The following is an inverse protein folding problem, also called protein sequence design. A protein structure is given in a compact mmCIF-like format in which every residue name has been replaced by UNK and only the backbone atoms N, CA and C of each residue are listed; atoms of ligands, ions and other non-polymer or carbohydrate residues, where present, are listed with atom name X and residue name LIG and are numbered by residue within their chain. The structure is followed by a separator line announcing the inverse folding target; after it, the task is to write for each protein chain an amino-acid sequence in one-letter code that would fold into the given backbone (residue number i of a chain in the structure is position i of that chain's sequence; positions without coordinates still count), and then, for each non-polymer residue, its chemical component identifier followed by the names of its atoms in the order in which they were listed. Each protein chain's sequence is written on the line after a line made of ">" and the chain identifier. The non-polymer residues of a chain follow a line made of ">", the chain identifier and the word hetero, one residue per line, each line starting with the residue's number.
data_IF_818687315854
#
_entry.id   IF_818687315854
#
_cell.length_a   1.000
_cell.length_b   1.000
_cell.length_c   1.000
_cell.angle_alpha   90.00
_cell.angle_beta   90.00
_cell.angle_gamma   90.00
#
_symmetry.space_group_name_H-M   'P 1'
#
loop_
_entity.id
_entity.type
_entity.pdbx_description
1 polymer ?
#
# COMPACT_ATOMS: atom_id res chain seq x y z
N UNK A 1 2.40 18.34 -19.13
CA UNK A 1 1.87 19.65 -18.29
C UNK A 1 -0.09 19.10 -18.83
N UNK A 2 -0.66 18.32 -17.96
CA UNK A 2 -1.60 17.85 -18.21
C UNK A 2 -2.57 19.46 -18.25
N UNK A 3 -2.80 19.92 -19.34
CA UNK A 3 -3.88 21.02 -19.44
C UNK A 3 -5.42 20.15 -19.46
N UNK A 4 -5.65 19.48 -18.88
CA UNK A 4 -7.19 18.48 -18.73
C UNK A 4 -8.05 19.81 -19.03
N UNK A 5 -7.82 21.00 -17.94
CA UNK A 5 -9.67 21.23 -17.66
C UNK A 5 -9.14 23.16 -18.19
N UNK A 6 -7.89 23.41 -18.85
CA UNK A 6 -8.04 25.15 -18.96
C UNK A 6 -7.71 26.11 -18.05
N UNK A 7 -7.81 25.10 -16.86
CA UNK A 7 -6.75 26.56 -15.85
C UNK A 7 -5.49 26.31 -15.48
N UNK A 8 -4.73 27.29 -15.52
CA UNK A 8 -3.84 26.92 -15.03
C UNK A 8 -3.27 27.09 -13.60
N UNK A 9 -3.75 25.82 -13.19
CA UNK A 9 -3.46 25.98 -11.44
C UNK A 9 -2.16 25.81 -10.64
N UNK A 10 -1.99 26.88 -9.82
CA UNK A 10 -0.44 26.65 -9.05
C UNK A 10 -0.63 25.47 -9.22
N UNK A 11 0.97 24.99 -8.90
CA UNK A 11 1.84 23.77 -8.69
C UNK A 11 1.12 22.80 -7.64
N UNK A 12 0.76 23.74 -6.32
CA UNK A 12 0.58 23.09 -4.94
C UNK A 12 -1.15 22.53 -5.52
N UNK A 13 -1.81 23.51 -6.50
CA UNK A 13 -3.31 23.19 -6.43
C UNK A 13 -3.12 21.73 -7.59
N UNK A 14 -2.49 21.82 -8.69
CA UNK A 14 -2.06 20.52 -9.44
C UNK A 14 -1.84 19.11 -8.39
N UNK A 15 -0.95 19.62 -7.74
CA UNK A 15 -0.71 18.09 -6.67
C UNK A 15 -1.35 17.84 -5.87
N UNK A 16 -2.24 18.91 -5.11
CA UNK A 16 -3.42 18.28 -4.48
C UNK A 16 -4.50 17.85 -4.72
N UNK A 17 -4.70 18.64 -6.16
CA UNK A 17 -6.40 18.41 -6.84
C UNK A 17 -6.22 17.40 -7.89
N UNK A 18 -5.01 16.96 -8.09
CA UNK A 18 -4.96 16.11 -9.72
C UNK A 18 -3.98 14.89 -9.46
N UNK A 19 -2.75 15.73 -8.52
CA UNK A 19 -1.66 14.15 -8.67
C UNK A 19 -2.39 13.09 -7.29
N UNK A 20 -2.40 13.75 -6.40
CA UNK A 20 -3.11 13.22 -5.56
C UNK A 20 -3.82 12.02 -5.35
N UNK A 21 -5.08 12.60 -5.59
CA UNK A 21 -6.31 11.33 -6.10
C UNK A 21 -5.42 10.71 -6.99
N UNK A 22 -5.49 11.17 -7.68
CA UNK A 22 -4.77 9.95 -9.35
C UNK A 22 -3.77 8.70 -8.59
N UNK A 23 -2.98 9.64 -7.93
CA UNK A 23 -2.29 8.33 -7.22
C UNK A 23 -2.95 7.45 -5.96
N UNK A 24 -3.65 8.29 -5.26
CA UNK A 24 -4.60 7.35 -4.25
C UNK A 24 -5.45 6.46 -5.46
N UNK A 25 -6.16 6.68 -6.34
CA UNK A 25 -6.90 5.62 -7.19
C UNK A 25 -6.27 4.66 -7.84
N UNK A 26 -4.67 5.18 -8.06
CA UNK A 26 -3.63 4.02 -9.01
C UNK A 26 -3.38 3.24 -7.82
N UNK A 27 -3.36 2.91 -6.46
CA UNK A 27 -2.71 1.96 -5.33
C UNK A 27 -4.27 1.47 -5.17
N UNK A 28 -5.40 2.23 -4.63
CA UNK A 28 -6.49 1.41 -4.09
C UNK A 28 -7.06 0.89 -5.14
N UNK A 29 -7.16 0.77 -5.97
CA UNK A 29 -8.32 0.68 -7.48
C UNK A 29 -7.51 -1.13 -7.49
N UNK A 30 -6.25 -1.31 -7.66
CA UNK A 30 -5.58 -2.39 -7.95
C UNK A 30 -5.62 -2.88 -6.86
N UNK A 31 -5.30 -2.78 -5.91
CA UNK A 31 -5.56 -3.24 -4.55
C UNK A 31 -6.95 -4.12 -4.21
N UNK A 32 -7.95 -2.83 -4.28
CA UNK A 32 -9.39 -3.57 -4.21
C UNK A 32 -9.50 -4.77 -5.21
N UNK A 33 -9.68 -4.41 -6.66
CA UNK A 33 -9.60 -5.52 -7.36
C UNK A 33 -8.93 -6.75 -7.24
N UNK A 34 -7.72 -6.61 -6.93
CA UNK A 34 -7.01 -7.74 -6.32
C UNK A 34 -7.46 -8.65 -5.06
N UNK A 35 -8.10 -7.83 -4.37
CA UNK A 35 -8.80 -8.23 -2.92
C UNK A 35 -9.89 -8.90 -3.18
N UNK A 36 -10.93 -8.08 -4.12
CA UNK A 36 -12.40 -8.68 -4.79
C UNK A 36 -11.99 -10.01 -5.56
N UNK A 37 -11.04 -10.44 -6.56
CA UNK A 37 -11.51 -10.91 -7.76
C UNK A 37 -10.61 -12.17 -6.99
N UNK A 38 -9.74 -11.76 -6.43
CA UNK A 38 -8.44 -13.11 -6.02
C UNK A 38 -9.20 -13.46 -4.94
N UNK A 39 -8.60 -12.71 -3.60
CA UNK A 39 -9.06 -13.20 -2.08
C UNK A 39 -10.11 -13.25 -2.26
N UNK A 40 -11.28 -12.41 -2.48
CA UNK A 40 -12.89 -13.51 -2.35
C UNK A 40 -13.40 -14.33 -3.06
N UNK A 41 -13.22 -14.13 -4.48
CA UNK A 41 -14.32 -14.94 -5.17
C UNK A 41 -12.91 -16.41 -5.79
N UNK A 42 -11.62 -15.93 -6.11
CA UNK A 42 -10.48 -17.26 -6.70
C UNK A 42 -10.55 -17.82 -5.73
N UNK A 43 -10.10 -17.71 -4.26
CA UNK A 43 -9.90 -18.44 -3.42
C UNK A 43 -11.24 -19.14 -3.08
N UNK A 44 -12.13 -18.14 -2.91
CA UNK A 44 -13.72 -19.29 -2.66
C UNK A 44 -13.60 -20.56 -3.43
N UNK A 45 -13.64 -19.93 -5.13
CA UNK A 45 -14.43 -20.94 -6.17
C UNK A 45 -13.03 -22.29 -6.10
N UNK A 46 -11.68 -22.05 -5.83
CA UNK A 46 -10.48 -22.85 -5.62
C UNK A 46 -11.12 -23.85 -4.57
N UNK A 47 -11.80 -23.33 -3.55
CA UNK A 47 -12.21 -24.30 -1.90
C UNK A 47 -13.40 -24.42 -2.29
N UNK A 48 -14.34 -24.57 -3.85
CA UNK A 48 -15.62 -24.98 -4.43
C UNK A 48 -16.73 -24.93 -3.30
N UNK A 49 -16.29 -23.50 -2.83
CA UNK A 49 -17.66 -22.21 -1.95
C UNK A 49 -17.97 -21.00 -2.88
N UNK A 50 -19.07 -20.63 -2.58
CA UNK A 50 -19.50 -19.48 -3.17
C UNK A 50 -18.56 -18.24 -2.43
N UNK A 51 -18.18 -17.33 -2.87
CA UNK A 51 -17.14 -15.89 -1.86
C UNK A 51 -18.23 -14.81 -1.33
N UNK A 52 -18.09 -13.50 -1.21
CA UNK A 52 -18.93 -13.29 -0.74
C UNK A 52 -19.71 -12.88 -1.73
N UNK A 53 -21.42 -12.65 -1.20
CA UNK A 53 -22.55 -12.60 -2.64
C UNK A 53 -23.99 -11.76 -1.71
N UNK A 54 -23.59 -11.06 -0.64
CA UNK A 54 -24.55 -10.69 0.17
C UNK A 54 -24.54 -8.97 -0.08
N UNK A 55 -23.35 -8.67 -0.10
CA UNK A 55 -23.13 -6.85 -0.50
C UNK A 55 -22.68 -6.33 -2.07
N UNK A 56 -24.45 -5.95 -2.41
CA UNK A 56 -24.59 -5.82 -3.58
C UNK A 56 -24.30 -7.52 -4.35
N UNK A 57 -25.06 -7.23 -5.74
CA UNK A 57 -25.09 -8.40 -6.85
C UNK A 57 -23.39 -9.04 -6.71
N UNK A 58 -23.62 -10.30 -6.42
CA UNK A 58 -22.56 -10.63 -6.21
C UNK A 58 -21.31 -10.80 -5.17
N UNK A 59 -21.81 -9.43 -4.37
CA UNK A 59 -20.54 -9.38 -3.18
C UNK A 59 -19.73 -7.88 -3.63
N UNK A 60 -20.30 -7.20 -4.66
CA UNK A 60 -19.35 -6.11 -5.30
C UNK A 60 -19.00 -5.33 -4.40
N UNK A 61 -20.12 -5.09 -3.86
CA UNK A 61 -19.86 -3.62 -2.48
C UNK A 61 -19.36 -4.03 -1.14
N UNK A 62 -19.01 -5.58 -1.23
CA UNK A 62 -18.15 -6.21 0.52
C UNK A 62 -16.76 -5.05 0.52
N UNK A 63 -16.07 -4.72 -0.84
CA UNK A 63 -15.04 -4.15 0.08
C UNK A 63 -15.21 -2.88 0.93
N UNK A 64 -16.82 -2.04 0.26
CA UNK A 64 -17.16 -0.79 0.61
C UNK A 64 -17.91 -0.79 2.12
N UNK A 65 -18.52 -2.13 1.93
CA UNK A 65 -18.73 -2.31 3.60
C UNK A 65 -17.48 -2.94 4.81
N UNK A 66 -16.70 -2.84 4.18
CA UNK A 66 -15.37 -3.35 4.98
C UNK A 66 -15.38 -2.13 5.57
N UNK A 67 -14.54 -1.11 4.78
CA UNK A 67 -14.06 0.37 4.98
C UNK A 67 -15.50 1.07 5.83
N UNK A 68 -16.69 0.98 5.55
CA UNK A 68 -17.18 1.66 6.75
C UNK A 68 -17.36 1.00 7.89
N UNK A 69 -16.97 -0.42 7.87
CA UNK A 69 -17.35 -1.17 9.21
C UNK A 69 -15.77 -0.66 10.42
N UNK A 70 -14.58 -0.46 9.56
CA UNK A 70 -13.56 0.05 9.70
C UNK A 70 -13.57 1.07 10.53
N UNK A 71 -14.53 2.21 9.85
CA UNK A 71 -15.19 3.85 10.54
C UNK A 71 -15.55 3.78 11.51
N UNK A 72 -15.92 2.63 11.69
CA UNK A 72 -17.13 2.70 12.81
C UNK A 72 -16.28 1.88 13.94
N UNK A 73 -15.58 1.47 14.33
CA UNK A 73 -14.54 0.41 15.06
C UNK A 73 -14.23 1.90 16.02
N UNK A 74 -13.38 1.52 17.45
CA UNK A 74 -13.46 2.00 18.17
C UNK A 74 -11.25 1.44 17.97
N UNK A 75 -10.77 2.75 17.89
CA UNK A 75 -9.10 2.69 18.16
C UNK A 75 -8.37 2.16 19.55
N UNK A 76 -8.27 0.81 19.98
CA UNK A 76 -7.52 0.62 21.01
C UNK A 76 -6.20 0.63 20.68
N UNK A 77 -5.76 0.72 22.03
CA UNK A 77 -4.28 0.31 21.89
C UNK A 77 -4.20 -0.32 23.24
N UNK A 78 -2.83 -0.93 23.37
CA UNK A 78 -2.29 -1.92 24.16
C UNK A 78 -1.91 -1.05 25.58
N UNK A 79 -2.01 -0.94 26.59
CA UNK A 79 -1.56 -0.06 27.69
C UNK A 79 -0.06 0.00 28.09
N UNK A 80 0.51 -1.06 27.66
CA UNK A 80 2.13 -0.64 27.64
C UNK A 80 2.47 -0.79 26.37
N UNK A 81 1.74 -0.35 25.16
CA UNK A 81 2.22 0.42 24.01
C UNK A 81 2.44 1.66 23.89
N UNK A 82 4.05 1.76 23.40
CA UNK A 82 3.99 3.34 22.85
C UNK A 82 3.09 3.42 21.84
N UNK A 83 2.43 4.30 22.12
CA UNK A 83 0.86 5.10 21.51
C UNK A 83 1.45 5.42 20.24
N UNK A 84 2.52 6.59 19.90
CA UNK A 84 2.63 7.55 18.88
C UNK A 84 3.73 6.03 17.75
N UNK A 85 4.65 5.41 18.10
CA UNK A 85 5.10 4.36 17.41
C UNK A 85 3.95 3.82 16.76
N UNK A 86 3.69 3.51 17.69
CA UNK A 86 2.11 1.83 17.35
C UNK A 86 1.26 2.88 16.36
N UNK A 87 0.85 4.01 16.53
CA UNK A 87 -0.10 4.77 15.66
C UNK A 87 0.56 4.97 14.21
N UNK A 88 1.90 5.09 14.00
CA UNK A 88 2.59 5.62 13.18
C UNK A 88 3.20 4.70 12.08
N UNK A 89 3.13 3.68 12.85
CA UNK A 89 3.65 2.34 11.85
C UNK A 89 3.31 1.97 10.63
N UNK A 90 1.83 1.69 10.90
CA UNK A 90 0.98 1.66 9.74
C UNK A 90 1.46 2.71 8.61
N UNK A 91 1.29 3.83 9.03
CA UNK A 91 1.50 5.35 7.98
C UNK A 91 3.17 5.00 7.50
N UNK A 92 3.86 4.20 8.07
CA UNK A 92 5.40 4.16 8.04
C UNK A 92 4.88 3.18 6.04
N UNK A 93 4.38 2.19 6.46
CA UNK A 93 3.88 1.17 5.59
C UNK A 93 3.55 1.56 4.12
N UNK A 94 2.80 1.95 4.71
CA UNK A 94 1.33 2.59 3.36
C UNK A 94 2.05 3.83 2.68
N UNK A 95 3.06 4.50 2.95
CA UNK A 95 3.40 5.73 2.52
C UNK A 95 4.85 5.05 1.63
N UNK A 96 5.31 4.07 1.89
CA UNK A 96 6.19 2.90 0.97
C UNK A 96 5.03 3.14 -0.54
N UNK A 97 4.61 2.26 -0.07
CA UNK A 97 3.72 1.89 -1.03
C UNK A 97 3.16 2.45 -2.13
N UNK A 98 2.16 3.97 -1.46
CA UNK A 98 2.14 5.21 -2.40
C UNK A 98 2.97 5.41 -2.95
N UNK A 99 4.39 6.02 -2.67
CA UNK A 99 5.71 6.33 -3.06
C UNK A 99 6.32 5.86 -4.29
N UNK A 100 5.91 4.07 -4.32
CA UNK A 100 6.22 3.13 -5.47
C UNK A 100 5.52 3.69 -6.49
N UNK A 101 3.91 4.39 -6.23
CA UNK A 101 3.14 5.02 -7.44
C UNK A 101 4.23 5.81 -8.41
N UNK A 102 4.45 6.47 -7.97
CA UNK A 102 5.99 7.68 -8.48
C UNK A 102 6.40 7.92 -9.75
N UNK A 103 6.92 6.17 -9.55
CA UNK A 103 7.68 6.08 -10.50
C UNK A 103 7.04 5.36 -11.62
N UNK A 104 5.65 4.80 -11.61
CA UNK A 104 5.60 3.66 -12.62
C UNK A 104 4.79 4.44 -13.81
N UNK A 105 5.37 4.23 -15.15
CA UNK A 105 4.60 5.13 -15.87
C UNK A 105 3.72 4.34 -16.39
N UNK A 106 2.72 4.96 -16.72
CA UNK A 106 0.93 4.70 -17.03
C UNK A 106 1.19 4.81 -19.08
N UNK A 107 1.65 5.65 -19.56
CA UNK A 107 2.35 5.23 -21.03
C UNK A 107 3.27 6.21 -21.21
N UNK A 108 3.44 6.77 -22.32
CA UNK A 108 4.87 7.36 -22.94
C UNK A 108 4.35 9.20 -22.41
N UNK A 109 3.34 9.40 -22.12
CA UNK A 109 3.60 11.00 -21.64
C UNK A 109 2.80 11.05 -20.30
N UNK A 110 2.73 9.60 -19.97
CA UNK A 110 1.98 9.87 -18.32
C UNK A 110 2.69 9.39 -17.35
N UNK A 111 3.67 10.37 -16.43
CA UNK A 111 4.33 10.01 -15.87
C UNK A 111 3.70 11.01 -14.50
N UNK A 112 3.74 10.39 -13.45
CA UNK A 112 3.42 11.58 -12.36
C UNK A 112 5.05 12.16 -11.82
N UNK A 113 6.00 11.57 -12.08
CA UNK A 113 7.31 12.43 -11.97
C UNK A 113 8.06 11.58 -12.40
N UNK A 114 9.10 12.66 -13.58
CA UNK A 114 10.55 11.83 -14.57
C UNK A 114 11.35 12.06 -13.46
N UNK A 115 11.68 10.73 -13.05
CA UNK A 115 13.21 10.51 -12.41
C UNK A 115 14.17 9.74 -13.02
N UNK A 116 15.44 10.25 -13.56
CA UNK A 116 16.47 9.97 -14.03
C UNK A 116 16.57 8.42 -13.32
N UNK A 117 16.88 8.34 -12.15
CA UNK A 117 16.90 7.22 -11.62
C UNK A 117 15.60 6.67 -10.46
N UNK A 118 14.83 6.42 -11.53
CA UNK A 118 13.45 5.73 -10.90
C UNK A 118 13.53 3.99 -10.52
N UNK A 119 14.40 3.71 -10.93
CA UNK A 119 14.30 2.02 -10.54
C UNK A 119 15.45 2.05 -9.20
N UNK A 120 16.15 2.88 -9.12
CA UNK A 120 16.72 3.18 -7.60
C UNK A 120 16.13 3.54 -6.45
N UNK A 121 15.18 4.71 -6.81
CA UNK A 121 14.40 5.50 -6.07
C UNK A 121 13.12 4.42 -5.72
N UNK A 122 12.99 3.45 -6.35
CA UNK A 122 12.18 2.15 -6.19
C UNK A 122 12.60 0.98 -5.52
N UNK A 123 13.91 1.08 -5.48
CA UNK A 123 14.67 0.10 -4.76
C UNK A 123 14.61 0.51 -2.91
N UNK A 124 15.14 2.00 -2.92
CA UNK A 124 15.37 2.64 -2.09
C UNK A 124 13.97 2.73 -1.06
N UNK A 125 12.90 2.64 -1.44
CA UNK A 125 11.61 2.98 -1.03
C UNK A 125 11.15 1.93 -0.63
N UNK A 126 11.24 0.54 -1.71
CA UNK A 126 10.70 -0.43 -0.90
C UNK A 126 10.98 -1.03 0.92
N UNK A 127 12.55 -0.55 0.49
CA UNK A 127 13.57 -0.78 1.92
C UNK A 127 12.56 -0.18 3.04
N UNK A 128 11.98 0.71 3.16
CA UNK A 128 11.24 1.67 4.11
C UNK A 128 9.98 0.69 4.84
N UNK A 129 9.54 -0.29 4.05
CA UNK A 129 8.30 -0.78 4.73
C UNK A 129 8.53 -1.45 5.82
N UNK A 130 10.44 -1.81 5.80
CA UNK A 130 10.77 -3.32 6.81
C UNK A 130 10.65 -1.72 8.28
N UNK A 131 11.05 -0.85 8.16
CA UNK A 131 11.40 -0.25 9.23
C UNK A 131 9.83 0.03 9.77
N UNK A 132 8.87 0.31 8.99
CA UNK A 132 7.26 0.09 9.45
C UNK A 132 7.02 -1.01 10.18
N UNK A 133 7.48 -2.32 9.89
CA UNK A 133 7.36 -3.80 10.47
C UNK A 133 8.09 -3.30 11.69
N UNK A 134 9.01 -3.27 11.70
CA UNK A 134 10.00 -3.07 13.04
C UNK A 134 9.21 -2.29 13.98
N UNK A 135 8.82 -1.06 13.68
CA UNK A 135 8.12 -0.54 14.63
C UNK A 135 6.57 -0.75 14.85
N UNK A 136 6.10 -1.15 14.22
CA UNK A 136 4.92 -2.07 14.84
C UNK A 136 4.76 -3.13 16.00
N UNK A 137 6.18 -4.21 15.57
CA UNK A 137 6.68 -4.92 16.14
C UNK A 137 6.84 -4.65 17.93
N UNK A 138 8.22 -3.14 17.67
CA UNK A 138 8.67 -2.77 19.11
C UNK A 138 7.61 -2.14 19.52
N UNK A 139 6.70 -1.49 19.29
CA UNK A 139 5.62 -0.43 19.94
C UNK A 139 5.03 -0.93 20.41
N UNK A 140 4.39 -2.50 20.30
CA UNK A 140 3.51 -3.34 20.81
C UNK A 140 3.24 -3.91 22.46
N UNK A 141 5.15 -3.72 22.39
CA UNK A 141 5.05 -3.94 23.97
C UNK A 141 4.98 -5.68 24.10
N UNK A 142 4.77 -6.43 23.03
CA UNK A 142 4.28 -8.13 23.97
C UNK A 142 5.47 -8.53 22.80
N UNK A 143 5.97 -9.75 23.36
CA UNK A 143 6.87 -10.88 22.92
C UNK A 143 6.42 -11.28 21.80
N UNK A 144 5.18 -11.84 22.41
CA UNK A 144 5.27 -12.55 20.69
C UNK A 144 5.03 -11.46 19.42
N UNK A 145 4.22 -10.48 19.33
CA UNK A 145 4.59 -9.00 18.47
C UNK A 145 5.71 -8.76 17.73
N UNK A 146 6.53 -8.38 19.20
CA UNK A 146 8.20 -8.64 18.96
C UNK A 146 8.93 -9.46 18.03
N UNK A 147 8.48 -11.03 18.23
CA UNK A 147 9.32 -12.30 17.84
C UNK A 147 8.49 -12.55 16.18
N UNK A 148 7.76 -11.97 16.22
CA UNK A 148 6.77 -11.92 15.01
C UNK A 148 6.99 -10.73 14.07
N UNK A 149 7.07 -9.60 14.48
CA UNK A 149 8.10 -8.34 13.77
C UNK A 149 9.12 -9.23 12.93
N UNK A 150 10.17 -9.11 14.00
CA UNK A 150 11.78 -9.61 13.31
C UNK A 150 11.67 -10.46 12.55
N UNK A 151 10.82 -11.44 12.62
CA UNK A 151 10.69 -12.76 11.63
C UNK A 151 10.60 -12.13 10.10
N UNK A 152 9.16 -11.22 10.64
CA UNK A 152 8.69 -10.78 9.36
C UNK A 152 9.90 -9.95 8.31
N UNK A 153 10.60 -9.10 9.60
CA UNK A 153 11.47 -8.17 8.87
C UNK A 153 12.65 -8.90 8.08
N UNK A 154 13.15 -10.19 8.94
CA UNK A 154 14.03 -10.77 8.28
C UNK A 154 13.48 -11.16 7.46
N UNK A 155 12.52 -12.38 7.08
CA UNK A 155 12.42 -12.19 5.05
C UNK A 155 12.01 -11.65 4.69
N UNK A 156 10.99 -10.28 4.71
CA UNK A 156 11.31 -9.17 4.06
C UNK A 156 13.07 -8.73 3.18
N UNK A 157 13.76 -8.82 4.20
CA UNK A 157 15.01 -8.06 4.00
C UNK A 157 15.76 -9.74 2.99
N UNK A 158 15.38 -10.49 3.67
CA UNK A 158 16.04 -11.68 2.67
C UNK A 158 15.48 -11.75 1.39
N UNK A 159 14.27 -11.56 0.85
CA UNK A 159 13.86 -11.29 -0.35
C UNK A 159 14.31 -9.85 -0.89
N UNK A 160 14.93 -8.77 -0.21
CA UNK A 160 15.28 -7.79 -0.91
C UNK A 160 16.43 -8.43 -1.95
N UNK A 161 17.30 -8.78 -1.10
CA UNK A 161 19.10 -8.99 -1.85
C UNK A 161 18.36 -9.74 -3.21
N UNK A 162 17.87 -11.02 -3.64
CA UNK A 162 16.76 -11.54 -4.37
C UNK A 162 16.47 -10.55 -5.93
N UNK A 163 15.73 -9.78 -5.22
CA UNK A 163 15.19 -8.82 -5.99
C UNK A 163 16.00 -7.30 -6.71
N UNK A 164 16.97 -7.47 -5.53
CA UNK A 164 18.29 -6.08 -6.09
C UNK A 164 18.66 -6.84 -7.44
N UNK A 165 19.14 -7.80 -6.82
CA UNK A 165 19.99 -8.67 -8.10
C UNK A 165 19.41 -9.13 -9.22
N UNK A 166 18.61 -9.29 -9.18
CA UNK A 166 17.29 -9.58 -10.68
C UNK A 166 16.97 -8.62 -11.40
N UNK A 167 16.79 -7.25 -10.35
CA UNK A 167 16.66 -5.18 -11.42
C UNK A 167 18.18 -5.28 -11.82
N UNK A 168 19.06 -5.22 -11.26
CA UNK A 168 20.55 -5.30 -11.58
C UNK A 168 21.25 -6.04 -13.22
N UNK A 169 20.83 -7.13 -13.24
CA UNK A 169 20.31 -7.94 -14.43
C UNK A 169 19.88 -7.22 -16.10
N UNK A 170 18.81 -6.31 -15.50
CA UNK A 170 17.90 -5.96 -16.83
C UNK A 170 18.77 -4.57 -16.91
N UNK A 171 18.82 -3.84 -16.06
CA UNK A 171 19.66 -2.25 -15.87
C UNK A 171 21.03 -2.26 -16.27
#
# INVERSE_FOLDING_TARGET
>A
MIDLLALSPAWWQETFLIKVPIGLLAVLLPAGTIVYLYLFKAISFMQSRLGPMEAGPYGSLQLLAEVGKWIQKEDIFPSKADKFVFAAAPFVVLMSTFLLVVIIPAGPDALFVDLDAGIYFAMAVSSVSVIGILMAGWSSANKYSLLGGIRAAGQLIAYELPLILAVVGVV
#
